data_IF_951818509256
#
_entry.id   IF_951818509256
#
_cell.length_a   1.000
_cell.length_b   1.000
_cell.length_c   1.000
_cell.angle_alpha   90.00
_cell.angle_beta   90.00
_cell.angle_gamma   90.00
#
_symmetry.space_group_name_H-M   'P 1'
#
loop_
_entity.id
_entity.type
_entity.pdbx_description
1 polymer ?
#
# COMPACT_ATOMS: atom_id res chain seq x y z
N UNK A 1 23.49 19.06 3.20
CA UNK A 1 22.73 19.68 2.66
C UNK A 1 23.71 19.25 1.02
N UNK A 2 22.73 17.98 0.48
CA UNK A 2 23.50 18.07 -1.09
C UNK A 2 22.94 19.26 -2.19
N UNK A 3 24.20 19.10 -3.06
CA UNK A 3 23.36 20.15 -3.93
C UNK A 3 22.92 19.86 -4.73
N UNK A 4 22.09 18.82 -4.91
CA UNK A 4 20.83 18.29 -5.86
C UNK A 4 19.90 18.85 -4.86
N UNK A 5 19.50 18.51 -3.80
CA UNK A 5 18.55 19.12 -2.84
C UNK A 5 18.24 20.61 -2.71
N UNK A 6 19.39 21.51 -2.47
CA UNK A 6 19.52 22.84 -2.48
C UNK A 6 18.53 23.56 -3.78
N UNK A 7 19.30 22.87 -5.36
CA UNK A 7 18.30 22.88 -6.56
C UNK A 7 17.33 22.66 -6.47
N UNK A 8 16.60 21.50 -6.59
CA UNK A 8 15.23 20.97 -5.93
C UNK A 8 14.51 21.61 -5.31
N UNK A 9 14.63 22.11 -3.90
CA UNK A 9 14.04 23.46 -3.32
C UNK A 9 13.64 24.49 -4.27
N UNK A 10 15.22 25.33 -4.51
CA UNK A 10 14.64 26.18 -5.22
C UNK A 10 13.83 26.32 -6.61
N UNK A 11 13.74 24.94 -7.25
CA UNK A 11 12.86 25.00 -8.45
C UNK A 11 11.18 24.82 -7.58
N UNK A 12 11.14 24.03 -6.65
CA UNK A 12 9.49 24.02 -6.11
C UNK A 12 9.14 25.95 -5.74
N UNK A 13 10.03 26.41 -5.27
CA UNK A 13 9.88 27.94 -4.60
C UNK A 13 9.54 28.63 -5.78
N UNK A 14 10.56 28.61 -6.61
CA UNK A 14 10.19 29.40 -7.99
C UNK A 14 8.73 28.88 -8.61
N UNK A 15 8.42 27.50 -8.57
CA UNK A 15 6.99 27.08 -9.15
C UNK A 15 6.11 27.49 -8.41
N UNK A 16 6.30 28.14 -6.82
CA UNK A 16 5.17 28.09 -6.01
C UNK A 16 4.59 29.78 -6.09
N UNK A 17 5.82 30.17 -6.54
CA UNK A 17 5.97 31.89 -6.46
C UNK A 17 5.30 32.25 -7.76
N UNK A 18 5.44 31.67 -9.21
CA UNK A 18 4.56 31.54 -10.32
C UNK A 18 3.22 30.86 -10.49
N UNK A 19 3.02 30.26 -9.08
CA UNK A 19 1.38 30.16 -9.22
C UNK A 19 0.81 31.14 -8.46
N UNK A 20 1.67 32.49 -7.79
CA UNK A 20 0.84 33.21 -6.82
C UNK A 20 1.17 32.99 -5.08
N UNK A 21 1.60 31.84 -5.02
CA UNK A 21 2.14 31.20 -3.68
C UNK A 21 3.73 31.70 -2.97
N UNK A 22 3.32 33.12 -3.17
CA UNK A 22 4.66 34.06 -2.42
C UNK A 22 5.35 34.02 -1.25
N UNK A 23 4.74 33.61 -0.30
CA UNK A 23 5.45 33.39 1.04
C UNK A 23 5.78 32.19 1.63
N UNK A 24 6.02 30.83 0.69
CA UNK A 24 5.93 29.27 1.32
C UNK A 24 7.53 29.54 0.71
N UNK A 25 8.00 28.51 1.90
CA UNK A 25 9.20 28.06 2.36
C UNK A 25 9.09 26.69 2.51
N UNK A 26 9.88 26.10 1.82
CA UNK A 26 10.24 24.94 2.29
C UNK A 26 11.02 24.34 3.21
N UNK A 27 10.70 23.85 4.41
CA UNK A 27 11.43 23.50 5.14
C UNK A 27 11.76 22.30 6.10
N UNK A 28 10.77 21.69 5.26
CA UNK A 28 11.22 19.67 5.41
C UNK A 28 11.77 19.50 4.02
N UNK A 29 12.73 19.26 4.23
CA UNK A 29 13.81 18.74 3.07
C UNK A 29 13.98 17.36 2.67
N UNK A 30 13.59 16.63 3.69
CA UNK A 30 14.02 14.83 3.29
C UNK A 30 12.78 14.41 2.25
N UNK A 31 11.27 15.38 1.80
CA UNK A 31 10.85 14.65 1.09
C UNK A 31 10.97 15.23 -0.43
N UNK A 32 12.03 15.99 -0.85
CA UNK A 32 13.09 15.87 -1.92
C UNK A 32 13.94 15.91 -1.92
N UNK A 33 14.27 14.37 -0.99
CA UNK A 33 15.32 13.28 -1.34
C UNK A 33 14.49 12.07 -2.01
N UNK A 34 14.55 12.22 -2.99
CA UNK A 34 14.37 10.96 -3.84
C UNK A 34 15.43 10.41 -4.15
N UNK A 35 16.12 9.63 -3.48
CA UNK A 35 16.53 8.49 -3.86
C UNK A 35 15.82 6.62 -4.07
N UNK A 36 15.85 6.76 -5.89
CA UNK A 36 15.54 5.34 -6.61
C UNK A 36 15.94 4.04 -5.63
N UNK A 37 16.88 4.09 -4.90
CA UNK A 37 17.21 2.92 -3.98
C UNK A 37 16.70 3.00 -2.54
N UNK A 38 15.82 3.58 -2.26
CA UNK A 38 15.04 3.95 -1.25
C UNK A 38 13.58 3.48 -1.20
N UNK A 39 13.41 3.45 -2.54
CA UNK A 39 12.21 2.55 -3.12
C UNK A 39 11.62 1.25 -3.00
N UNK A 40 11.20 0.91 -2.82
CA UNK A 40 9.96 -0.61 -2.79
C UNK A 40 10.18 -1.25 -4.00
N UNK A 41 11.04 -2.52 -4.38
CA UNK A 41 10.92 -2.45 -6.02
C UNK A 41 9.76 -3.59 -6.21
N UNK A 42 9.73 -3.89 -7.37
CA UNK A 42 8.31 -4.18 -7.93
C UNK A 42 8.21 -6.02 -7.01
N UNK A 43 9.01 -6.16 -6.86
CA UNK A 43 8.46 -7.67 -5.75
C UNK A 43 8.42 -6.98 -4.33
N UNK A 44 8.81 -6.44 -3.65
CA UNK A 44 7.95 -6.16 -2.31
C UNK A 44 6.90 -5.66 -2.09
N UNK A 45 6.40 -4.74 -3.29
CA UNK A 45 5.20 -4.34 -3.94
C UNK A 45 3.99 -5.91 -3.87
N UNK A 46 4.76 -6.48 -4.71
CA UNK A 46 3.78 -7.50 -5.40
C UNK A 46 3.26 -8.16 -4.33
N UNK A 47 4.55 -8.89 -2.85
CA UNK A 47 4.65 -9.24 -1.71
C UNK A 47 3.47 -8.69 -0.77
N UNK A 48 3.55 -7.12 -0.46
CA UNK A 48 2.81 -6.58 -0.12
C UNK A 48 1.19 -6.72 -0.50
N UNK A 49 1.02 -6.62 -1.76
CA UNK A 49 -0.50 -6.52 -2.44
C UNK A 49 -0.88 -8.45 -2.07
N UNK A 50 -0.63 -9.33 -2.00
CA UNK A 50 -0.93 -10.08 -2.10
C UNK A 50 -0.44 -11.03 -0.42
N UNK A 51 -0.16 -10.19 0.82
CA UNK A 51 -0.55 -10.04 1.97
C UNK A 51 -1.69 -9.55 2.14
N UNK A 52 -1.61 -8.32 1.71
CA UNK A 52 -2.92 -7.20 1.86
C UNK A 52 -4.26 -8.25 1.29
N UNK A 53 -3.94 -8.74 0.15
CA UNK A 53 -5.30 -9.65 -0.31
C UNK A 53 -5.88 -10.78 0.59
N UNK A 54 -4.74 -11.46 1.06
CA UNK A 54 -4.66 -12.60 2.08
C UNK A 54 -5.41 -12.38 3.06
N UNK A 55 -5.11 -11.34 3.81
CA UNK A 55 -5.35 -10.41 5.04
C UNK A 55 -7.45 -9.85 4.87
N UNK A 56 -7.28 -9.53 3.93
CA UNK A 56 -9.00 -9.15 3.73
C UNK A 56 -9.85 -10.03 3.60
N UNK A 57 -9.45 -11.26 2.37
CA UNK A 57 -10.08 -12.66 2.23
C UNK A 57 -10.48 -12.99 3.54
N UNK A 58 -9.31 -13.53 4.47
CA UNK A 58 -9.15 -14.02 5.57
C UNK A 58 -10.00 -13.46 6.52
N UNK A 59 -10.00 -12.14 6.57
CA UNK A 59 -11.11 -11.19 7.43
C UNK A 59 -12.78 -11.15 7.05
N UNK A 60 -13.09 -11.89 5.93
CA UNK A 60 -14.13 -12.50 5.59
C UNK A 60 -14.31 -13.90 5.22
N UNK A 61 -13.76 -14.55 5.52
CA UNK A 61 -13.50 -16.26 5.91
C UNK A 61 -13.00 -16.29 6.44
N UNK A 62 -12.99 -16.67 7.83
CA UNK A 62 -12.01 -16.96 8.99
C UNK A 62 -11.70 -18.13 9.01
N UNK A 63 -12.46 -19.09 8.47
CA UNK A 63 -12.59 -20.62 8.66
C UNK A 63 -11.11 -20.91 7.50
N UNK A 64 -10.92 -19.94 6.55
CA UNK A 64 -9.37 -20.37 5.90
C UNK A 64 -8.11 -20.13 6.39
N UNK A 65 -8.13 -19.19 7.79
CA UNK A 65 -7.01 -18.20 7.99
C UNK A 65 -6.29 -19.58 8.38
N UNK A 66 -5.65 -20.58 8.61
CA UNK A 66 -4.92 -21.90 8.88
C UNK A 66 -4.73 -21.43 7.60
N UNK A 67 -4.94 -22.14 6.78
CA UNK A 67 -5.05 -22.85 4.94
C UNK A 67 -4.22 -21.58 4.65
N UNK A 68 -4.63 -20.03 4.72
CA UNK A 68 -4.01 -19.09 3.94
C UNK A 68 -2.74 -18.48 4.76
N UNK A 69 -2.23 -18.69 6.11
CA UNK A 69 -1.16 -18.58 7.28
C UNK A 69 0.04 -19.97 6.31
N UNK A 70 -0.46 -21.16 6.14
CA UNK A 70 0.31 -21.63 5.48
C UNK A 70 0.92 -21.64 3.80
N UNK A 71 -0.76 -21.45 3.31
CA UNK A 71 -0.25 -20.98 2.11
C UNK A 71 1.01 -19.79 2.06
N UNK A 72 1.23 -19.18 2.91
CA UNK A 72 1.85 -17.69 2.71
C UNK A 72 3.29 -18.26 2.89
N UNK A 73 3.29 -19.48 4.13
CA UNK A 73 4.57 -19.70 4.36
C UNK A 73 5.37 -20.93 3.37
N UNK A 74 4.34 -21.43 2.86
CA UNK A 74 4.93 -22.16 1.69
C UNK A 74 5.56 -21.47 0.42
N UNK A 75 4.99 -20.17 -0.26
CA UNK A 75 5.32 -19.52 -0.97
C UNK A 75 6.30 -18.63 -0.50
N UNK A 76 6.80 -18.58 0.23
CA UNK A 76 8.02 -17.63 1.30
C UNK A 76 7.23 -16.44 1.20
N UNK A 77 6.29 -16.01 1.28
CA UNK A 77 5.99 -14.37 1.46
C UNK A 77 5.68 -14.56 2.98
N UNK A 78 5.95 -15.24 3.50
CA UNK A 78 5.54 -14.96 5.41
C UNK A 78 6.11 -13.98 6.17
N UNK A 79 7.77 -13.87 5.51
CA UNK A 79 8.18 -13.24 6.23
C UNK A 79 8.92 -11.81 5.81
N UNK A 80 7.70 -11.24 4.82
CA UNK A 80 6.62 -10.27 4.72
C UNK A 80 6.00 -9.58 5.34
N UNK A 81 5.63 -10.62 6.11
CA UNK A 81 3.71 -10.34 6.60
C UNK A 81 4.31 -9.14 8.06
N UNK A 82 3.26 -8.13 8.25
CA UNK A 82 3.95 -7.32 9.77
C UNK A 82 3.31 -7.94 10.51
N UNK A 83 4.21 -7.24 11.93
CA UNK A 83 3.29 -7.85 13.17
C UNK A 83 1.80 -7.76 13.60
N UNK A 84 1.46 -6.83 13.11
CA UNK A 84 0.00 -6.76 13.39
C UNK A 84 -0.86 -8.05 12.37
N UNK A 85 -0.38 -8.10 11.08
CA UNK A 85 -1.24 -9.02 10.12
C UNK A 85 -0.84 -10.70 11.06
N UNK A 86 0.47 -10.88 11.33
CA UNK A 86 1.13 -12.01 11.89
C UNK A 86 0.07 -12.33 13.33
N UNK A 87 -0.30 -11.20 14.20
CA UNK A 87 -1.07 -11.50 15.10
C UNK A 87 -2.71 -11.92 14.73
N UNK A 88 -3.15 -11.26 13.47
CA UNK A 88 -4.11 -11.65 12.88
C UNK A 88 -4.07 -13.24 12.61
N UNK A 89 -3.25 -13.65 12.06
CA UNK A 89 -2.97 -15.22 11.23
C UNK A 89 -3.07 -15.83 12.68
N UNK A 90 -2.84 -15.97 13.51
CA UNK A 90 -1.92 -16.17 14.99
C UNK A 90 -3.47 -16.30 15.95
N UNK A 91 -4.55 -15.82 15.01
CA UNK A 91 -5.85 -15.63 15.56
C UNK A 91 -5.81 -14.94 17.15
N UNK A 92 -5.19 -13.53 17.27
CA UNK A 92 -4.43 -12.99 18.56
C UNK A 92 -5.77 -12.20 18.54
N UNK A 93 -6.14 -11.54 16.91
CA UNK A 93 -6.64 -10.72 16.99
C UNK A 93 -8.43 -11.25 15.99
N UNK A 94 -9.20 -11.15 16.51
CA UNK A 94 -10.77 -11.72 16.55
C UNK A 94 -11.93 -10.87 16.27
N UNK A 95 -11.58 -9.81 17.21
CA UNK A 95 -13.39 -8.59 17.34
C UNK A 95 -13.65 -8.49 16.08
N UNK A 96 -14.96 -7.77 15.93
CA UNK A 96 -15.46 -7.68 14.86
C UNK A 96 -14.87 -6.25 14.12
N UNK A 97 -14.55 -5.59 15.00
CA UNK A 97 -13.95 -3.91 13.90
C UNK A 97 -12.89 -4.31 13.72
N UNK A 98 -11.79 -5.33 14.26
CA UNK A 98 -10.71 -5.48 13.88
C UNK A 98 -10.64 -6.38 12.34
N UNK A 99 -11.88 -7.49 12.00
CA UNK A 99 -12.55 -7.77 11.30
C UNK A 99 -12.73 -7.19 10.18
N UNK A 100 -13.42 -6.43 10.58
CA UNK A 100 -13.82 -4.80 9.46
C UNK A 100 -12.32 -4.22 8.61
N UNK A 101 -11.95 -3.35 9.78
CA UNK A 101 -10.53 -3.08 9.39
C UNK A 101 -9.57 -3.53 8.47
N UNK A 102 -9.48 -5.58 8.52
CA UNK A 102 -8.64 -6.31 7.95
C UNK A 102 -9.53 -6.18 6.21
N UNK A 103 -11.00 -6.51 6.31
CA UNK A 103 -11.47 -6.41 5.24
C UNK A 103 -11.02 -5.37 4.41
N UNK A 104 -10.76 -3.91 4.39
CA UNK A 104 -10.36 -2.70 3.92
C UNK A 104 -9.28 -2.67 3.46
N UNK A 105 -8.50 -3.77 3.68
CA UNK A 105 -6.91 -4.00 3.07
C UNK A 105 -7.22 -4.66 1.89
N UNK A 106 -8.16 -4.86 1.37
CA UNK A 106 -8.90 -5.38 -0.28
C UNK A 106 -8.52 -4.05 -1.18
N UNK A 107 -9.01 -2.70 -0.27
CA UNK A 107 -9.07 -1.92 -1.21
C UNK A 107 -6.94 -1.34 -1.49
N UNK A 108 -6.68 -1.26 -0.59
CA UNK A 108 -4.91 -1.32 -0.32
C UNK A 108 -4.38 -2.36 -1.51
N UNK A 109 -4.59 -3.33 -2.04
CA UNK A 109 -3.99 -4.78 -2.64
C UNK A 109 -4.30 -3.96 -4.10
N UNK A 110 -5.68 -3.83 -4.21
CA UNK A 110 -6.33 -3.53 -5.46
C UNK A 110 -5.36 -2.00 -6.05
N UNK A 111 -5.28 -0.87 -5.41
CA UNK A 111 -4.24 -0.06 -5.49
C UNK A 111 -3.27 -0.65 -6.04
N UNK A 112 -2.44 -1.55 -5.11
CA UNK A 112 -0.96 -1.98 -5.46
C UNK A 112 -0.93 -2.59 -6.86
N UNK A 113 -1.75 -3.46 -7.07
CA UNK A 113 -2.01 -4.19 -8.44
C UNK A 113 -2.11 -3.10 -9.51
N UNK A 114 -2.46 -2.06 -9.43
CA UNK A 114 -2.48 -1.00 -10.34
C UNK A 114 -1.11 -0.03 -10.31
N UNK A 115 -0.42 -0.17 -9.30
CA UNK A 115 0.87 0.55 -9.47
C UNK A 115 2.02 -0.71 -10.07
N UNK A 116 1.47 -2.10 -9.90
CA UNK A 116 1.72 -2.74 -11.07
C UNK A 116 1.85 -3.31 -11.98
N UNK A 117 0.84 -2.27 -12.48
CA UNK A 117 0.30 -2.48 -13.78
C UNK A 117 -0.73 -3.76 -14.14
N UNK A 118 -0.71 -4.36 -12.90
CA UNK A 118 -1.31 -5.89 -12.96
C UNK A 118 -2.72 -5.50 -13.64
N UNK A 119 -3.52 -4.73 -13.02
CA UNK A 119 -5.00 -3.75 -13.01
C UNK A 119 -5.00 -2.66 -14.18
N UNK A 120 -5.91 -2.41 -15.01
CA UNK A 120 -5.43 -0.71 -15.62
C UNK A 120 -6.42 0.18 -15.09
N UNK A 121 -7.48 -0.35 -15.03
CA UNK A 121 -8.48 0.66 -14.27
C UNK A 121 -8.00 1.24 -12.92
N UNK A 122 -7.83 2.55 -12.80
CA UNK A 122 -7.68 3.12 -11.46
C UNK A 122 -8.69 3.44 -9.98
N UNK A 123 -8.69 2.60 -9.42
CA UNK A 123 -10.32 3.35 -8.70
C UNK A 123 -10.08 4.56 -8.18
N UNK A 124 -11.41 4.87 -7.59
CA UNK A 124 -12.36 6.30 -7.68
C UNK A 124 -11.72 7.02 -6.62
N UNK A 125 -11.21 7.82 -6.45
CA UNK A 125 -10.82 8.78 -4.98
C UNK A 125 -11.59 8.93 -3.98
N UNK A 126 -13.17 9.08 -4.51
CA UNK A 126 -13.99 10.12 -3.57
C UNK A 126 -15.38 8.25 -3.53
N UNK A 127 -15.28 7.13 -3.60
CA UNK A 127 -15.78 5.46 -4.41
C UNK A 127 -15.23 4.59 -3.36
N UNK A 128 -15.55 3.72 -2.79
CA UNK A 128 -15.42 2.54 -2.22
C UNK A 128 -14.61 2.00 -3.86
N UNK A 129 -14.03 0.93 -3.61
CA UNK A 129 -13.52 -0.20 -4.69
C UNK A 129 -15.28 -1.00 -5.16
N UNK A 130 -15.85 -1.12 -6.26
CA UNK A 130 -16.81 -1.95 -6.54
C UNK A 130 -16.92 -2.90 -6.69
N UNK A 131 -17.74 -4.26 -6.71
CA UNK A 131 -17.59 -5.16 -6.95
C UNK A 131 -17.32 -5.75 -8.29
N UNK A 132 -17.08 -4.96 -9.11
CA UNK A 132 -17.03 -5.28 -10.42
C UNK A 132 -15.63 -4.86 -10.88
N UNK A 133 -14.66 -4.16 -10.08
CA UNK A 133 -13.87 -4.12 -9.48
C UNK A 133 -12.92 -5.00 -9.00
N UNK A 134 -13.32 -5.71 -7.76
CA UNK A 134 -12.75 -6.51 -7.05
C UNK A 134 -12.93 -7.87 -8.02
N UNK A 135 -13.90 -8.07 -8.61
CA UNK A 135 -13.74 -9.45 -9.79
C UNK A 135 -12.74 -9.41 -10.79
N UNK A 136 -12.83 -8.14 -11.66
CA UNK A 136 -11.28 -7.63 -12.44
C UNK A 136 -9.80 -8.45 -11.62
N UNK A 137 -9.95 -8.00 -10.30
CA UNK A 137 -8.47 -8.43 -9.17
C UNK A 137 -8.61 -9.78 -9.02
N UNK A 138 -9.72 -10.36 -9.31
CA UNK A 138 -9.56 -12.21 -8.89
C UNK A 138 -9.30 -12.93 -10.02
N UNK A 139 -9.62 -12.28 -11.49
CA UNK A 139 -9.55 -13.24 -12.54
C UNK A 139 -7.80 -13.11 -13.22
#
# INVERSE_FOLDING_TARGET
MTTNLKNRKKQLEDRLTRHGIKDYRVDYLPYLEFDDKTFATPFEVGCRMIILYAVAFTATNIEYREAIKNWLIREGIWEHVSPREREFFDGNANDKEQLIDFSWQGECAYILAWALSIIKEKPSPIEPVNEHQFDIFYK
#
